data_IF_891664071382
#
_entry.id   IF_891664071382
#
_cell.length_a   1.000
_cell.length_b   1.000
_cell.length_c   1.000
_cell.angle_alpha   90.00
_cell.angle_beta   90.00
_cell.angle_gamma   90.00
#
_symmetry.space_group_name_H-M   'P 1'
#
loop_
_entity.id
_entity.type
_entity.pdbx_description
1 polymer ?
#
# COMPACT_ATOMS: atom_id res chain seq x y z
N UNK A 1 -9.41 -27.36 3.26
CA UNK A 1 -9.86 -26.54 2.09
C UNK A 1 -9.19 -25.61 1.27
N UNK A 2 -8.68 -26.30 0.06
CA UNK A 2 -7.29 -25.39 -0.16
C UNK A 2 -7.09 -25.14 -1.73
N UNK A 3 -8.31 -24.60 -2.16
CA UNK A 3 -8.61 -24.84 -3.51
C UNK A 3 -9.14 -23.62 -3.90
N UNK A 4 -8.94 -21.84 -3.66
CA UNK A 4 -9.55 -21.01 -3.81
C UNK A 4 -9.22 -19.78 -3.86
N UNK A 5 -7.94 -19.50 -3.89
CA UNK A 5 -7.07 -18.26 -3.70
C UNK A 5 -6.23 -18.15 -4.65
N UNK A 6 -5.91 -18.56 -6.09
CA UNK A 6 -5.36 -18.35 -6.90
C UNK A 6 -5.54 -18.09 -8.71
N UNK A 7 -7.04 -17.45 -8.17
CA UNK A 7 -7.61 -16.51 -9.08
C UNK A 7 -7.89 -15.08 -9.20
N UNK A 8 -6.95 -14.89 -8.70
CA UNK A 8 -6.84 -13.48 -8.16
C UNK A 8 -5.98 -12.36 -9.42
N UNK A 9 -6.69 -12.72 -10.70
CA UNK A 9 -6.42 -11.32 -11.63
C UNK A 9 -4.57 -11.06 -11.76
N UNK A 10 -4.02 -12.15 -11.94
CA UNK A 10 -2.84 -11.78 -12.43
C UNK A 10 -2.40 -11.40 -13.83
N UNK A 11 -3.53 -10.76 -14.20
CA UNK A 11 -3.51 -9.65 -15.52
C UNK A 11 -2.24 -9.24 -15.70
N UNK A 12 -1.30 -9.73 -16.70
CA UNK A 12 0.07 -8.75 -16.50
C UNK A 12 -0.61 -7.34 -16.56
N UNK A 13 0.30 -6.63 -16.04
CA UNK A 13 0.12 -5.10 -16.61
C UNK A 13 0.16 -4.97 -17.98
N UNK A 14 -0.37 -4.42 -19.22
CA UNK A 14 -0.88 -4.70 -20.09
C UNK A 14 0.32 -3.92 -20.59
N UNK A 15 1.19 -3.76 -21.86
CA UNK A 15 1.97 -3.80 -22.58
C UNK A 15 2.36 -2.04 -22.14
N UNK A 16 2.79 -1.02 -21.54
CA UNK A 16 2.01 0.40 -21.02
C UNK A 16 2.31 0.30 -19.46
N UNK A 17 1.29 -0.66 -18.83
CA UNK A 17 1.11 -0.37 -17.42
C UNK A 17 2.24 -0.52 -16.85
N UNK A 18 2.67 0.32 -15.65
CA UNK A 18 4.17 -0.19 -15.20
C UNK A 18 3.58 -1.14 -13.76
N UNK A 19 2.44 -1.14 -13.29
CA UNK A 19 2.10 -1.99 -12.32
C UNK A 19 0.15 -2.96 -12.57
N UNK A 20 -0.15 -4.63 -11.88
CA UNK A 20 -0.76 -5.08 -12.41
C UNK A 20 -2.01 -4.05 -11.47
N UNK A 21 -3.36 -4.82 -11.45
CA UNK A 21 -4.33 -4.43 -10.69
C UNK A 21 -3.84 -4.78 -9.28
N UNK A 22 -3.31 -5.83 -8.92
CA UNK A 22 -3.02 -6.52 -7.48
C UNK A 22 -2.35 -5.81 -6.61
N UNK A 23 -1.25 -5.35 -7.63
CA UNK A 23 0.29 -4.51 -7.05
C UNK A 23 -0.52 -2.97 -6.95
N UNK A 24 -1.02 -2.87 -7.59
CA UNK A 24 -1.52 -1.17 -7.71
C UNK A 24 -2.58 -1.10 -6.15
N UNK A 25 -3.58 -1.86 -5.92
CA UNK A 25 -4.06 -2.13 -5.09
C UNK A 25 -3.28 -2.56 -3.55
N UNK A 26 -2.29 -3.41 -3.21
CA UNK A 26 -1.45 -3.72 -2.17
C UNK A 26 -0.93 -2.19 -1.85
N UNK A 27 -0.17 -1.74 -3.09
CA UNK A 27 0.65 -0.65 -2.91
C UNK A 27 -0.82 0.84 -2.19
N UNK A 28 -1.62 1.10 -2.78
CA UNK A 28 -2.77 1.77 -2.32
C UNK A 28 -3.15 1.87 -1.08
N UNK A 29 -3.27 0.48 -0.53
CA UNK A 29 -3.94 0.64 0.96
C UNK A 29 -2.33 0.20 1.64
N UNK A 30 -1.18 -0.13 0.83
CA UNK A 30 0.02 0.22 1.97
C UNK A 30 0.66 1.48 2.05
N UNK A 31 0.07 2.30 1.25
CA UNK A 31 -0.03 3.95 1.23
C UNK A 31 -0.99 4.57 2.04
N UNK A 32 -2.06 3.59 2.88
CA UNK A 32 -2.81 4.39 3.51
C UNK A 32 -2.79 3.99 4.98
N UNK A 33 -1.57 3.39 5.36
CA UNK A 33 -0.80 3.20 6.45
C UNK A 33 -1.20 1.50 6.87
N UNK A 34 -1.80 0.78 6.48
CA UNK A 34 -1.95 -0.73 6.40
C UNK A 34 -0.74 -1.36 6.27
N UNK A 35 -0.43 -2.37 7.78
CA UNK A 35 0.47 -3.54 7.65
C UNK A 35 -0.32 -4.11 6.56
N UNK A 36 0.86 -5.92 6.30
CA UNK A 36 0.85 -6.34 5.44
C UNK A 36 -0.10 -7.46 5.64
N UNK A 37 -0.76 -8.02 7.27
CA UNK A 37 -1.97 -8.51 7.38
C UNK A 37 -3.36 -7.65 7.43
N UNK A 38 -3.43 -6.54 7.45
CA UNK A 38 -4.64 -5.81 7.56
C UNK A 38 -4.86 -5.91 5.57
N UNK A 39 -3.77 -5.53 5.17
CA UNK A 39 -4.40 -5.92 3.41
C UNK A 39 -4.10 -7.26 3.23
N UNK A 40 -3.79 -8.27 3.47
CA UNK A 40 -4.10 -9.20 3.53
C UNK A 40 -5.85 -9.91 3.95
N UNK A 41 -5.68 -9.11 5.06
CA UNK A 41 -8.01 -9.36 5.48
C UNK A 41 -8.58 -9.11 3.95
N UNK A 42 -7.91 -7.56 4.09
CA UNK A 42 -8.67 -7.17 3.31
C UNK A 42 -8.87 -7.11 1.62
N UNK A 43 -7.99 -7.63 1.19
CA UNK A 43 -7.84 -8.39 -0.06
C UNK A 43 -8.46 -9.84 -0.32
N UNK A 44 -8.82 -10.38 1.04
CA UNK A 44 -8.94 -12.09 0.93
C UNK A 44 -7.60 -12.55 0.73
N UNK A 45 -6.46 -12.13 0.61
CA UNK A 45 -5.18 -12.82 0.29
C UNK A 45 -4.51 -13.78 1.51
N UNK A 46 -3.53 -14.55 1.52
CA UNK A 46 -2.65 -14.93 2.16
C UNK A 46 -1.93 -13.66 2.65
N UNK A 47 -0.72 -13.23 3.41
CA UNK A 47 0.00 -12.44 4.15
C UNK A 47 1.29 -12.68 3.13
N UNK A 48 1.40 -13.68 2.63
CA UNK A 48 2.97 -14.26 1.66
C UNK A 48 2.83 -13.54 0.17
N UNK A 49 1.28 -13.61 -0.06
CA UNK A 49 0.51 -13.08 -1.34
C UNK A 49 0.86 -11.67 -1.60
N UNK A 50 0.45 -11.03 -0.22
CA UNK A 50 0.42 -9.72 -0.47
C UNK A 50 1.90 -9.06 -0.46
N UNK A 51 3.10 -9.82 0.37
CA UNK A 51 4.76 -9.23 0.22
C UNK A 51 5.05 -9.79 -1.16
N UNK A 52 4.50 -10.88 -1.80
CA UNK A 52 4.85 -11.18 -3.33
C UNK A 52 4.39 -10.10 -4.28
N UNK A 53 3.34 -9.84 -3.96
CA UNK A 53 2.81 -8.49 -4.77
C UNK A 53 3.07 -7.11 -4.59
N UNK A 54 3.94 -6.80 -3.56
CA UNK A 54 4.95 -5.27 -3.05
C UNK A 54 5.80 -5.57 -3.60
N UNK A 55 6.23 -6.79 -3.52
CA UNK A 55 7.82 -6.69 -4.06
C UNK A 55 7.73 -7.20 -5.91
N UNK A 56 7.00 -7.49 -6.34
CA UNK A 56 6.96 -7.44 -7.93
C UNK A 56 6.63 -5.99 -8.30
N UNK A 57 5.71 -4.99 -7.20
CA UNK A 57 4.93 -3.79 -7.59
C UNK A 57 6.81 -2.89 -7.09
N UNK A 58 7.42 -3.12 -6.38
CA UNK A 58 8.42 -2.35 -6.38
C UNK A 58 9.67 -2.71 -7.24
N UNK A 59 9.88 -4.44 -7.80
CA UNK A 59 10.78 -4.52 -8.83
C UNK A 59 10.41 -3.55 -10.49
N UNK A 60 9.15 -3.61 -10.60
CA UNK A 60 8.04 -2.83 -11.91
C UNK A 60 8.64 -1.79 -11.63
N UNK A 61 8.58 -0.61 -10.54
CA UNK A 61 8.91 0.27 -10.40
C UNK A 61 10.49 1.01 -10.11
N UNK A 62 11.59 -0.21 -10.38
CA UNK A 62 12.62 0.14 -10.33
C UNK A 62 13.32 0.49 -8.67
N UNK A 63 12.14 0.55 -7.87
CA UNK A 63 12.56 0.55 -6.49
C UNK A 63 13.40 -0.02 -5.71
N UNK A 64 14.39 0.59 -4.77
CA UNK A 64 14.77 -0.03 -3.53
C UNK A 64 14.66 -0.65 -2.51
N UNK A 65 13.60 0.30 -2.03
CA UNK A 65 12.40 0.36 -1.10
C UNK A 65 10.64 0.20 -1.44
N UNK A 66 9.99 0.07 0.08
CA UNK A 66 8.65 -0.44 -0.23
C UNK A 66 8.25 1.49 -0.22
N UNK A 67 8.72 2.30 0.67
CA UNK A 67 8.33 3.49 0.70
C UNK A 67 8.56 4.26 -0.80
N UNK A 68 9.97 4.06 -1.39
CA UNK A 68 10.13 4.26 -2.68
C UNK A 68 9.29 3.96 -3.61
N UNK A 69 8.68 2.93 -3.71
CA UNK A 69 7.10 2.47 -4.37
C UNK A 69 6.63 3.16 -4.66
N UNK A 70 6.19 3.50 -3.37
CA UNK A 70 4.99 4.32 -3.17
C UNK A 70 5.13 5.56 -3.46
N UNK A 71 6.62 5.89 -3.18
CA UNK A 71 6.78 7.50 -3.80
C UNK A 71 6.79 7.38 -5.28
N UNK A 72 7.36 6.26 -5.82
CA UNK A 72 7.33 6.52 -7.34
C UNK A 72 6.24 6.30 -8.17
N UNK A 73 5.30 5.33 -7.20
CA UNK A 73 3.98 5.08 -7.59
C UNK A 73 2.84 6.54 -7.63
N UNK A 74 3.28 7.32 -6.79
CA UNK A 74 2.47 8.95 -6.89
C UNK A 74 2.90 9.69 -7.76
N UNK A 75 4.50 9.59 -8.26
CA UNK A 75 4.66 10.75 -8.64
C UNK A 75 4.44 10.45 -10.46
N UNK A 76 4.31 9.14 -10.66
CA UNK A 76 3.42 8.70 -12.11
C UNK A 76 2.00 8.37 -11.80
N UNK A 77 1.55 9.21 -10.89
CA UNK A 77 0.06 9.08 -11.09
C UNK A 77 -0.82 7.72 -11.21
N UNK A 78 0.05 6.78 -10.73
CA UNK A 78 -0.57 5.40 -11.16
C UNK A 78 -1.15 5.03 -10.06
N UNK A 79 -1.05 5.48 -8.61
CA UNK A 79 -1.83 5.36 -7.25
C UNK A 79 -1.92 7.13 -7.12
N UNK A 80 -3.54 7.48 -6.64
CA UNK A 80 -3.52 8.51 -6.07
C UNK A 80 -3.87 8.60 -4.64
N UNK A 81 -3.02 9.93 -4.34
CA UNK A 81 -3.22 10.04 -2.41
C UNK A 81 -4.70 10.85 -2.54
N UNK A 82 -5.85 10.26 -2.45
CA UNK A 82 -7.09 10.77 -1.68
C UNK A 82 -7.10 11.12 -0.79
N UNK A 83 -6.86 12.57 -0.70
CA UNK A 83 -6.98 13.67 0.22
C UNK A 83 -6.37 13.26 1.83
N UNK A 84 -6.16 12.04 2.06
CA UNK A 84 -5.21 11.74 3.22
C UNK A 84 -3.80 12.10 3.46
N UNK A 85 -3.09 12.55 2.94
CA UNK A 85 -1.36 13.59 3.19
C UNK A 85 -2.08 14.62 4.06
N UNK A 86 -3.20 15.15 3.73
CA UNK A 86 -3.95 15.86 4.92
C UNK A 86 -4.35 15.73 6.45
N UNK A 87 -4.96 14.40 6.63
CA UNK A 87 -5.05 13.83 7.26
C UNK A 87 -4.02 13.62 8.64
N UNK A 88 -3.21 12.95 7.89
CA UNK A 88 -1.75 12.58 8.58
C UNK A 88 -1.21 13.68 9.56
N UNK A 89 -1.06 14.59 8.78
CA UNK A 89 -1.01 16.05 9.48
C UNK A 89 -1.45 15.98 10.93
N UNK A 90 -2.90 16.36 11.12
CA UNK A 90 -3.74 16.44 12.18
C UNK A 90 -3.67 15.54 13.39
N UNK A 91 -3.47 13.93 12.48
CA UNK A 91 -2.97 12.79 13.59
C UNK A 91 -1.94 12.85 14.81
N UNK A 92 -0.75 13.29 13.22
CA UNK A 92 1.09 13.53 14.41
C UNK A 92 0.53 14.68 14.66
N UNK A 93 -0.13 15.70 14.72
CA UNK A 93 0.06 16.89 15.79
C UNK A 93 -0.67 16.68 17.18
N UNK A 94 -1.78 15.63 16.86
CA UNK A 94 -3.26 15.45 17.79
C UNK A 94 -2.10 14.41 18.54
N UNK A 95 -1.74 13.32 18.23
CA UNK A 95 -0.58 12.76 18.79
C UNK A 95 0.13 13.45 19.91
N UNK A 96 0.99 14.53 19.46
CA UNK A 96 2.08 15.45 20.05
C UNK A 96 1.34 16.60 21.30
N UNK A 97 0.19 16.46 21.26
CA UNK A 97 -0.44 17.26 22.25
C UNK A 97 -1.28 16.61 23.05
N UNK A 98 -1.36 15.85 23.11
CA UNK A 98 -1.89 14.51 24.12
C UNK A 98 -1.13 14.57 25.50
N UNK A 99 0.32 14.37 24.77
CA UNK A 99 1.35 13.84 26.05
C UNK A 99 1.53 15.29 26.76
N UNK A 100 1.78 16.34 26.32
CA UNK A 100 2.16 17.91 27.34
C UNK A 100 0.80 18.46 27.98
N UNK A 101 -0.29 17.31 28.72
CA UNK A 101 -1.11 18.24 29.62
C UNK A 101 -0.69 18.27 30.33
N UNK A 102 0.40 19.27 31.56
CA UNK A 102 1.48 19.42 32.47
C UNK A 102 -0.27 19.73 33.15
N UNK A 103 -1.42 18.78 34.07
CA UNK A 103 -2.02 19.34 34.61
C UNK A 103 -1.70 18.63 36.49
N UNK A 104 -1.32 19.71 37.07
CA UNK A 104 -1.68 19.97 38.63
C UNK A 104 -1.36 18.62 39.84
#
# INVERSE_FOLDING_TARGET
MDGLQTLHDERPAADGEQLSRQERRCLQLYLNGLKDADIARRLSLSIHTVRMHLTRARHRLHAQSRVEAVAKALRSGIIHASLLLLLNLSFALGMFLDEISPII
#
